data_IF_616350849578
#
_entry.id   IF_616350849578
#
_cell.length_a   1.000
_cell.length_b   1.000
_cell.length_c   1.000
_cell.angle_alpha   90.00
_cell.angle_beta   90.00
_cell.angle_gamma   90.00
#
_symmetry.space_group_name_H-M   'P 1'
#
loop_
_entity.id
_entity.type
_entity.pdbx_description
1 polymer ?
#
# COMPACT_ATOMS: atom_id res chain seq x y z
N UNK A 1 20.82 -0.46 -3.48
CA UNK A 1 20.94 -2.06 -3.75
C UNK A 1 20.20 -2.06 -4.65
N UNK A 2 20.17 -3.39 -5.78
CA UNK A 2 19.56 -3.83 -6.47
C UNK A 2 18.12 -4.79 -6.26
N UNK A 3 16.98 -4.32 -6.34
CA UNK A 3 15.91 -4.77 -5.99
C UNK A 3 15.29 -5.53 -7.20
N UNK A 4 14.80 -6.80 -7.14
CA UNK A 4 14.09 -7.69 -8.60
C UNK A 4 12.64 -7.06 -7.88
N UNK A 5 11.91 -6.74 -9.25
CA UNK A 5 10.78 -6.26 -8.76
C UNK A 5 9.72 -6.92 -10.20
N UNK A 6 8.43 -7.52 -10.17
CA UNK A 6 7.60 -8.32 -10.51
C UNK A 6 7.99 -7.50 -12.27
N UNK A 7 8.34 -8.65 -13.54
CA UNK A 7 8.51 -8.21 -14.48
C UNK A 7 6.94 -7.92 -15.30
N UNK A 8 5.52 -7.57 -14.92
CA UNK A 8 4.33 -8.09 -15.56
C UNK A 8 3.99 -6.09 -14.81
N UNK A 9 4.69 -6.15 -13.80
CA UNK A 9 4.00 -4.71 -12.77
C UNK A 9 3.75 -3.47 -14.08
N UNK A 10 2.66 -3.03 -13.19
CA UNK A 10 1.74 -1.84 -14.03
C UNK A 10 2.20 -0.84 -13.87
N UNK A 11 3.16 -0.78 -12.72
CA UNK A 11 3.92 0.84 -12.23
C UNK A 11 4.83 -0.09 -11.66
N UNK A 12 6.69 0.58 -11.49
CA UNK A 12 7.55 0.50 -10.41
C UNK A 12 7.81 2.16 -10.06
N UNK A 13 7.94 2.34 -8.64
CA UNK A 13 8.25 3.18 -7.90
C UNK A 13 9.36 2.95 -7.50
N UNK A 14 10.66 3.84 -8.12
CA UNK A 14 12.01 3.18 -7.39
C UNK A 14 12.60 4.69 -6.40
N UNK A 15 13.52 4.43 -5.25
CA UNK A 15 13.30 5.62 -4.52
C UNK A 15 14.23 5.54 -3.18
N UNK A 16 14.64 6.13 -2.08
CA UNK A 16 14.88 6.03 -1.02
C UNK A 16 13.74 6.48 0.34
N UNK A 17 14.08 5.72 1.48
CA UNK A 17 13.14 6.41 2.62
C UNK A 17 14.36 6.55 3.52
N UNK A 18 14.44 8.22 3.28
CA UNK A 18 15.45 8.33 4.68
C UNK A 18 14.87 7.99 6.00
N UNK A 19 15.82 7.78 6.69
CA UNK A 19 15.70 6.92 8.16
C UNK A 19 14.79 8.32 8.87
N UNK A 20 15.43 9.30 8.94
CA UNK A 20 15.21 10.83 10.11
C UNK A 20 14.24 11.41 9.33
N UNK A 21 13.76 11.55 7.93
CA UNK A 21 12.29 12.05 7.26
C UNK A 21 10.70 11.65 7.30
N UNK A 22 10.67 12.47 7.64
CA UNK A 22 8.86 12.37 8.21
C UNK A 22 7.60 13.15 7.95
N UNK A 23 6.88 12.87 7.15
CA UNK A 23 5.71 13.54 6.92
C UNK A 23 4.36 13.25 7.31
N UNK A 24 3.52 14.76 7.04
CA UNK A 24 2.44 14.28 7.68
C UNK A 24 1.60 13.52 6.65
N UNK A 25 1.05 12.40 6.71
CA UNK A 25 -0.01 11.53 5.93
C UNK A 25 -1.40 11.02 6.76
N UNK A 26 -2.13 11.09 5.63
CA UNK A 26 -4.11 11.12 6.11
C UNK A 26 -4.93 12.26 6.43
N UNK A 27 -6.06 12.62 7.23
CA UNK A 27 -6.47 11.48 7.33
C UNK A 27 -6.87 10.00 6.35
N UNK A 28 -6.98 8.58 6.69
CA UNK A 28 -7.48 7.86 5.92
C UNK A 28 -8.35 6.88 6.21
N UNK A 29 -9.26 6.61 5.30
CA UNK A 29 -10.42 5.42 5.75
C UNK A 29 -10.10 3.94 5.73
N UNK A 30 -10.29 3.69 6.91
CA UNK A 30 -9.42 2.26 7.67
C UNK A 30 -10.00 0.96 7.86
N UNK A 31 -9.88 -0.01 7.31
CA UNK A 31 -10.49 -1.26 7.53
C UNK A 31 -11.46 -1.82 8.50
N UNK A 32 -11.49 -0.72 9.92
CA UNK A 32 -12.58 -0.95 10.89
C UNK A 32 -14.02 -0.24 10.45
N UNK A 33 -13.91 0.59 9.70
CA UNK A 33 -15.07 1.51 8.87
C UNK A 33 -14.35 2.71 9.24
N UNK A 34 -14.39 3.17 9.92
CA UNK A 34 -14.45 4.79 10.35
C UNK A 34 -12.66 5.42 9.52
N UNK A 35 -12.98 6.34 10.06
CA UNK A 35 -11.47 7.48 9.20
C UNK A 35 -10.48 7.09 10.60
N UNK A 36 -9.14 7.18 10.13
CA UNK A 36 -8.14 7.26 10.73
C UNK A 36 -7.42 8.36 11.04
N UNK A 37 -7.02 8.66 12.00
CA UNK A 37 -6.43 10.35 12.47
C UNK A 37 -4.92 10.50 10.94
N UNK A 38 -4.83 11.80 11.10
CA UNK A 38 -3.65 12.14 10.06
C UNK A 38 -2.11 11.47 11.12
N UNK A 39 -1.41 11.29 10.69
CA UNK A 39 -0.03 11.17 11.76
C UNK A 39 1.19 10.98 10.61
N UNK A 40 2.58 10.94 11.34
CA UNK A 40 3.59 11.61 10.80
C UNK A 40 4.58 9.86 10.55
N UNK A 41 4.56 9.80 8.97
CA UNK A 41 5.37 8.68 8.33
C UNK A 41 6.24 9.05 7.82
N UNK A 42 7.28 7.76 7.49
CA UNK A 42 8.66 8.06 6.82
C UNK A 42 8.06 8.46 5.19
N UNK A 43 9.26 9.59 5.29
CA UNK A 43 8.93 9.98 3.40
C UNK A 43 9.42 9.02 2.75
N UNK A 44 8.93 8.80 1.55
CA UNK A 44 9.47 8.27 0.56
C UNK A 44 9.88 9.06 -0.77
N UNK A 45 11.14 9.09 -1.33
CA UNK A 45 11.24 9.87 -1.87
C UNK A 45 11.66 9.04 -3.55
N UNK A 46 11.36 9.29 -4.01
CA UNK A 46 10.84 8.88 -5.81
C UNK A 46 11.90 9.08 -6.88
N UNK A 47 12.61 8.14 -7.09
CA UNK A 47 14.21 8.87 -7.68
C UNK A 47 13.50 8.36 -9.20
N UNK A 48 13.10 7.47 -9.98
CA UNK A 48 12.73 6.72 -11.38
C UNK A 48 10.97 6.12 -10.78
N UNK A 49 10.37 6.32 -12.06
CA UNK A 49 9.39 5.77 -12.14
C UNK A 49 9.42 4.93 -13.71
N UNK A 50 9.22 3.99 -13.63
CA UNK A 50 8.63 2.95 -14.59
C UNK A 50 7.45 1.97 -14.90
N UNK A 51 7.08 2.05 -16.03
CA UNK A 51 5.60 1.94 -16.50
C UNK A 51 5.13 1.22 -17.49
N UNK A 52 4.54 -0.06 -17.54
CA UNK A 52 4.13 -0.47 -18.74
C UNK A 52 3.01 0.47 -20.05
N UNK A 53 2.99 0.30 -20.80
CA UNK A 53 2.16 1.19 -22.24
C UNK A 53 0.79 0.89 -21.67
N UNK A 54 -0.19 2.23 -22.01
CA UNK A 54 -1.61 1.40 -21.05
C UNK A 54 -1.39 1.31 -19.92
N UNK A 55 -0.60 1.63 -18.80
CA UNK A 55 -0.83 1.42 -17.42
C UNK A 55 -1.80 1.57 -16.83
N UNK A 56 -2.68 0.13 -15.59
CA UNK A 56 -3.74 0.42 -14.77
C UNK A 56 -3.32 0.86 -13.43
N UNK A 57 -3.97 1.83 -12.95
CA UNK A 57 -3.94 2.55 -12.06
C UNK A 57 -5.15 1.53 -11.21
N UNK A 58 -4.56 0.59 -10.39
CA UNK A 58 -5.43 -0.22 -9.34
C UNK A 58 -5.48 0.72 -8.39
N UNK A 59 -7.11 1.25 -8.11
CA UNK A 59 -7.35 1.77 -6.63
C UNK A 59 -7.46 1.10 -6.04
N UNK A 60 -8.11 0.98 -3.93
CA UNK A 60 -9.11 0.12 -2.90
C UNK A 60 -9.74 1.59 -2.28
N UNK A 61 -11.01 1.14 -2.35
CA UNK A 61 -11.60 1.57 -1.33
C UNK A 61 -11.86 1.40 0.18
N UNK A 62 -10.96 1.87 0.54
CA UNK A 62 -11.13 1.61 2.40
C UNK A 62 -12.41 2.04 2.91
N UNK A 63 -12.72 2.00 4.36
CA UNK A 63 -13.69 2.07 5.14
C UNK A 63 -14.81 1.02 4.95
N UNK A 64 -15.94 1.06 3.46
CA UNK A 64 -16.63 0.67 3.37
C UNK A 64 -17.19 -0.67 3.66
N UNK A 65 -17.86 -1.11 3.42
CA UNK A 65 -17.80 -2.98 3.93
C UNK A 65 -18.49 -3.59 2.81
N UNK A 66 -17.93 -4.48 2.25
CA UNK A 66 -16.87 -4.94 2.03
C UNK A 66 -15.47 -4.28 1.01
N UNK A 67 -14.39 -4.13 2.17
CA UNK A 67 -13.62 -3.43 0.87
C UNK A 67 -12.47 -4.94 0.08
N UNK A 68 -11.30 -4.44 -0.30
CA UNK A 68 -10.19 -5.25 -0.60
C UNK A 68 -9.88 -5.69 0.68
N UNK A 69 -9.60 -4.73 1.85
CA UNK A 69 -8.27 -5.08 2.44
C UNK A 69 -9.45 -6.44 3.48
N UNK A 70 -11.00 -6.13 3.40
CA UNK A 70 -11.51 -7.44 3.79
C UNK A 70 -11.41 -8.43 3.47
N UNK A 71 -11.33 -8.52 1.76
CA UNK A 71 -11.14 -9.76 1.11
C UNK A 71 -9.80 -10.50 1.49
N UNK A 72 -9.01 -9.61 1.14
CA UNK A 72 -7.96 -9.82 1.19
C UNK A 72 -6.85 -10.20 2.56
N UNK A 73 -6.96 -8.96 3.28
CA UNK A 73 -6.23 -9.27 4.76
C UNK A 73 -6.87 -10.29 5.42
N UNK A 74 -8.36 -10.31 5.35
CA UNK A 74 -9.35 -10.93 6.28
C UNK A 74 -9.67 -12.35 6.15
N UNK A 75 -9.08 -13.27 5.22
CA UNK A 75 -9.27 -14.49 4.68
C UNK A 75 -7.80 -14.66 4.49
N UNK A 76 -7.13 -14.29 4.93
CA UNK A 76 -5.19 -14.68 4.72
C UNK A 76 -5.02 -14.91 5.93
N UNK A 77 -5.38 -13.88 6.84
CA UNK A 77 -5.32 -14.56 8.30
C UNK A 77 -6.06 -14.97 9.15
N UNK A 78 -7.32 -15.65 8.79
CA UNK A 78 -8.06 -16.48 9.12
C UNK A 78 -7.24 -17.83 8.79
N UNK A 79 -6.69 -17.96 7.56
CA UNK A 79 -5.79 -19.05 6.68
C UNK A 79 -4.97 -19.36 7.77
N UNK A 80 -4.33 -18.26 8.43
CA UNK A 80 -2.56 -18.67 8.78
C UNK A 80 -3.36 -18.98 10.44
N UNK A 81 -4.16 -18.02 10.89
CA UNK A 81 -5.05 -18.55 12.34
C UNK A 81 -5.54 -20.39 12.38
N UNK A 82 -5.28 -20.93 11.04
CA UNK A 82 -6.06 -22.35 11.05
C UNK A 82 -5.41 -23.41 11.05
N UNK A 83 -3.55 -22.96 10.46
CA UNK A 83 -2.71 -23.55 10.25
C UNK A 83 -1.73 -24.01 11.78
N UNK A 84 -1.95 -23.32 12.70
CA UNK A 84 -1.73 -23.35 14.45
C UNK A 84 -2.72 -23.98 15.15
#
# INVERSE_FOLDING_TARGET
IDLKVPATAEFVFEGIVPADERVREGPFGEYTGYYGNQRTNPKYEVNLITHRNNAIFQGAREQWKPSESFYAVGKSSQAEAYIE
#
